data_IF_232194869208
#
_entry.id   IF_232194869208
#
_cell.length_a   1.000
_cell.length_b   1.000
_cell.length_c   1.000
_cell.angle_alpha   90.00
_cell.angle_beta   90.00
_cell.angle_gamma   90.00
#
_symmetry.space_group_name_H-M   'P 1'
#
loop_
_entity.id
_entity.type
_entity.pdbx_description
1 polymer ?
#
# COMPACT_ATOMS: atom_id res chain seq x y z
N UNK A 1 -2.09 0.00 -14.41
CA UNK A 1 -4.43 -0.66 -13.89
C UNK A 1 -4.67 -1.76 -13.68
N UNK A 2 -3.83 -2.84 -14.94
CA UNK A 2 -4.07 -3.94 -14.82
C UNK A 2 -3.85 -4.54 -13.18
N UNK A 3 -2.31 -4.28 -12.82
CA UNK A 3 -1.60 -4.65 -11.64
C UNK A 3 -2.23 -4.03 -10.39
N UNK A 4 -2.93 -2.92 -10.53
CA UNK A 4 -3.77 -2.30 -9.67
C UNK A 4 -4.86 -2.58 -9.15
N UNK A 5 -5.46 -3.16 -10.25
CA UNK A 5 -6.99 -3.81 -9.96
C UNK A 5 -6.83 -5.36 -9.77
N UNK A 6 -5.65 -5.91 -9.62
CA UNK A 6 -5.98 -7.37 -9.79
C UNK A 6 -3.57 -7.93 -9.43
N UNK A 7 -3.58 -7.08 -8.28
CA UNK A 7 -2.46 -7.24 -7.68
C UNK A 7 -2.03 -9.15 -7.56
N UNK A 8 -0.94 -9.63 -8.43
CA UNK A 8 -0.63 -10.71 -8.30
C UNK A 8 -0.09 -11.24 -6.47
N UNK A 9 -0.03 -10.05 -6.02
CA UNK A 9 0.36 -10.20 -4.84
C UNK A 9 -0.78 -9.47 -3.40
N UNK A 10 -1.62 -9.68 -3.08
CA UNK A 10 -3.19 -8.83 -2.65
C UNK A 10 -2.89 -8.49 -1.42
N UNK A 11 -1.37 -8.82 -1.02
CA UNK A 11 -1.23 -8.22 0.83
C UNK A 11 0.58 -8.84 0.83
N UNK A 12 0.74 -8.02 1.40
CA UNK A 12 2.43 -8.17 2.12
C UNK A 12 2.59 -7.90 3.63
N UNK A 13 3.44 -8.65 4.06
CA UNK A 13 3.75 -8.43 5.87
C UNK A 13 5.11 -8.49 6.48
N UNK A 14 4.92 -8.14 7.24
CA UNK A 14 6.89 -8.15 8.40
C UNK A 14 6.62 -8.94 9.54
N UNK A 15 6.96 -9.39 10.13
CA UNK A 15 7.68 -9.80 11.56
C UNK A 15 8.28 -8.90 12.38
N UNK A 16 7.91 -8.41 13.35
CA UNK A 16 8.69 -7.62 14.22
C UNK A 16 9.61 -7.86 15.06
N UNK A 17 10.72 -8.09 14.58
CA UNK A 17 11.52 -8.46 15.29
C UNK A 17 12.58 -8.19 16.96
N UNK A 18 11.93 -6.83 17.12
CA UNK A 18 11.99 -5.95 18.57
C UNK A 18 11.12 -5.55 18.88
N UNK A 19 10.41 -5.29 19.99
CA UNK A 19 9.74 -4.44 20.15
C UNK A 19 9.84 -2.52 19.66
N UNK A 20 8.62 -2.37 18.71
CA UNK A 20 8.69 -1.17 17.73
C UNK A 20 7.60 -0.37 18.36
N UNK A 21 7.90 0.81 19.42
CA UNK A 21 6.85 2.26 19.47
C UNK A 21 7.03 2.67 17.69
N UNK A 22 5.46 3.02 17.86
CA UNK A 22 5.16 3.91 16.53
C UNK A 22 4.87 5.02 16.97
N UNK A 23 4.89 6.01 16.37
CA UNK A 23 4.51 7.16 17.04
C UNK A 23 4.56 8.35 15.58
N UNK A 24 3.45 8.51 15.46
CA UNK A 24 3.25 9.08 14.00
C UNK A 24 3.58 10.55 14.19
N UNK A 25 3.65 10.95 15.26
CA UNK A 25 3.85 12.58 15.58
C UNK A 25 2.10 13.68 15.56
N UNK A 26 1.40 12.65 15.23
CA UNK A 26 0.00 13.23 14.71
C UNK A 26 -0.92 12.61 15.89
N UNK A 27 -0.43 11.81 17.08
CA UNK A 27 -1.03 11.27 17.79
C UNK A 27 -1.17 9.90 17.83
N UNK A 28 -1.01 9.45 17.16
CA UNK A 28 -0.80 7.95 16.59
C UNK A 28 0.11 7.44 17.45
N UNK A 29 0.22 6.71 18.84
CA UNK A 29 1.29 6.18 19.90
C UNK A 29 1.08 5.07 20.01
N UNK A 30 1.50 3.73 19.42
CA UNK A 30 1.22 2.71 20.14
C UNK A 30 2.72 1.39 20.00
N UNK A 31 2.40 0.70 20.57
CA UNK A 31 4.01 -0.67 20.14
C UNK A 31 3.68 -1.32 19.89
N UNK A 32 3.83 -2.03 18.97
CA UNK A 32 4.44 -3.63 18.13
C UNK A 32 5.13 -4.38 18.98
N UNK A 33 4.97 -5.41 19.34
CA UNK A 33 5.31 -6.15 20.69
C UNK A 33 6.22 -6.99 19.34
N UNK A 34 7.27 -7.32 19.98
CA UNK A 34 8.29 -8.58 19.05
C UNK A 34 7.15 -9.56 18.82
N UNK A 35 7.15 -10.52 18.04
CA UNK A 35 6.96 -11.80 17.15
C UNK A 35 5.50 -11.02 17.03
N UNK A 36 4.68 -9.90 16.84
CA UNK A 36 3.55 -9.39 16.10
C UNK A 36 4.36 -9.65 14.24
N UNK A 37 3.02 -10.23 13.70
CA UNK A 37 3.34 -10.24 11.90
C UNK A 37 1.96 -8.79 11.95
N UNK A 38 2.64 -8.08 10.77
CA UNK A 38 1.76 -6.80 10.35
C UNK A 38 1.57 -7.11 9.00
N UNK A 39 0.29 -7.14 8.60
CA UNK A 39 -0.37 -7.04 7.24
C UNK A 39 -0.65 -5.92 6.46
N UNK A 40 -0.36 -5.60 5.35
CA UNK A 40 -0.24 -4.65 4.70
C UNK A 40 -1.31 -4.87 3.50
N UNK A 41 -2.92 -4.75 3.54
CA UNK A 41 -3.65 -4.80 2.34
C UNK A 41 -3.91 -4.51 0.87
N UNK A 42 -2.38 -4.97 0.13
CA UNK A 42 -2.42 -3.81 -1.34
C UNK A 42 -3.26 -3.93 -1.60
N UNK A 43 -4.22 -5.07 -2.33
CA UNK A 43 -5.54 -5.14 -2.97
C UNK A 43 -6.52 -3.97 -2.22
N UNK A 44 -6.85 -4.27 -1.34
CA UNK A 44 -7.54 -2.84 -0.18
C UNK A 44 -6.84 -1.42 -0.34
N UNK A 45 -5.60 -1.32 0.01
CA UNK A 45 -5.37 -0.08 -0.48
C UNK A 45 -5.32 0.37 -2.32
N UNK A 46 -5.51 -0.05 -2.98
CA UNK A 46 -5.71 -0.04 -4.73
C UNK A 46 -6.95 0.11 -4.94
N UNK A 47 -7.80 -0.48 -4.32
CA UNK A 47 -9.06 -0.08 -4.49
C UNK A 47 -10.18 0.77 -3.57
N UNK A 48 -9.48 1.46 -2.68
CA UNK A 48 -9.67 2.72 -1.86
C UNK A 48 -9.76 3.77 -2.76
N UNK A 49 -10.97 4.15 -2.61
CA UNK A 49 -11.99 5.26 -3.13
C UNK A 49 -11.02 6.56 -2.53
N UNK A 50 -10.09 6.71 -1.85
CA UNK A 50 -9.75 8.13 -1.22
C UNK A 50 -8.40 8.06 -2.30
N UNK A 51 -7.85 7.12 -2.72
CA UNK A 51 -6.16 7.38 -3.84
C UNK A 51 -6.79 7.14 -5.46
N UNK A 52 -7.99 5.96 -5.60
CA UNK A 52 -8.26 5.71 -6.72
C UNK A 52 -10.04 6.30 -6.88
N UNK A 53 -10.25 7.47 -7.92
CA UNK A 53 -11.88 7.47 -7.93
C UNK A 53 -12.35 6.37 -8.73
N UNK A 54 -13.56 6.05 -8.74
CA UNK A 54 -14.32 4.80 -9.17
C UNK A 54 -13.20 3.17 -9.42
N UNK A 55 -13.12 2.85 -8.41
CA UNK A 55 -12.07 2.45 -8.06
C UNK A 55 -11.90 0.63 -8.48
N UNK A 56 -13.22 0.26 -8.96
CA UNK A 56 -13.81 -1.04 -9.43
C UNK A 56 -14.07 -0.47 -10.77
N UNK A 57 -13.70 0.05 -11.49
CA UNK A 57 -13.75 0.79 -12.99
C UNK A 57 -12.12 0.49 -12.95
N UNK A 58 -11.88 -0.41 -14.45
CA UNK A 58 -10.35 -0.36 -15.25
C UNK A 58 -10.47 1.04 -16.16
N UNK A 59 -9.62 1.71 -15.48
CA UNK A 59 -8.94 3.30 -16.49
C UNK A 59 -7.46 2.99 -16.59
N UNK A 60 -6.86 2.43 -17.78
CA UNK A 60 -5.36 2.33 -18.30
C UNK A 60 -5.46 3.91 -18.14
N UNK A 61 -5.93 5.01 -18.26
CA UNK A 61 -5.60 6.61 -18.45
C UNK A 61 -5.18 7.01 -17.31
N UNK A 62 -5.30 6.28 -15.91
CA UNK A 62 -4.94 6.75 -14.77
C UNK A 62 -3.39 6.74 -14.60
N UNK A 63 -2.59 6.26 -15.28
CA UNK A 63 -1.27 5.39 -15.56
C UNK A 63 -0.88 5.81 -16.57
N UNK A 64 -1.19 6.91 -17.53
CA UNK A 64 -0.72 7.57 -18.73
C UNK A 64 0.37 8.59 -18.06
N UNK A 65 1.11 9.68 -19.60
CA UNK A 65 1.98 10.07 -18.89
C UNK A 65 1.47 11.42 -18.17
N UNK A 66 0.52 11.65 -18.60
CA UNK A 66 -0.63 13.21 -18.60
C UNK A 66 -0.99 12.74 -16.93
N UNK A 67 -1.45 11.46 -16.52
CA UNK A 67 -2.03 11.81 -15.33
C UNK A 67 -1.03 11.11 -13.79
N UNK A 68 -0.09 10.02 -14.55
CA UNK A 68 0.72 9.50 -13.58
C UNK A 68 1.35 10.45 -12.22
N UNK A 69 1.34 11.49 -12.35
CA UNK A 69 1.98 12.44 -11.57
C UNK A 69 0.95 12.33 -10.30
N UNK A 70 -0.39 12.22 -10.81
CA UNK A 70 -1.20 12.38 -9.78
C UNK A 70 -1.89 10.87 -8.95
N UNK A 71 -0.68 9.96 -9.48
CA UNK A 71 -0.91 8.85 -8.55
C UNK A 71 -0.06 9.03 -7.17
N UNK A 72 -0.64 8.42 -6.20
CA UNK A 72 -0.52 8.46 -5.11
C UNK A 72 0.92 7.37 -5.24
N UNK A 73 2.11 7.52 -4.41
CA UNK A 73 3.16 6.06 -4.73
C UNK A 73 2.97 5.44 -3.57
N UNK A 74 2.13 5.80 -2.02
CA UNK A 74 2.49 4.86 -1.32
C UNK A 74 1.59 4.14 -1.49
N UNK A 75 0.44 4.69 -2.08
CA UNK A 75 -1.03 3.49 -2.65
C UNK A 75 -0.91 2.64 -3.47
N UNK A 76 0.12 2.59 -4.70
CA UNK A 76 0.21 2.21 -5.74
C UNK A 76 1.48 1.08 -5.53
N UNK A 77 1.31 -0.36 -4.85
CA UNK A 77 2.56 -1.00 -4.39
C UNK A 77 2.30 -2.42 -5.30
N UNK A 78 2.46 -2.31 -6.49
CA UNK A 78 2.38 -3.28 -7.31
C UNK A 78 3.30 -4.75 -7.18
N UNK A 79 4.81 -4.02 -6.82
CA UNK A 79 5.70 -4.67 -6.89
C UNK A 79 5.89 -4.81 -5.13
N UNK A 80 5.61 -4.41 -4.18
CA UNK A 80 6.10 -3.91 -2.81
C UNK A 80 6.71 -3.01 -2.58
N UNK A 81 7.56 -2.71 -1.25
CA UNK A 81 8.16 -1.44 -1.03
C UNK A 81 8.98 -1.99 0.25
N UNK A 82 10.60 -0.58 0.15
CA UNK A 82 11.00 -0.82 0.79
C UNK A 82 12.58 -1.92 0.53
N UNK A 83 13.52 -2.48 1.05
CA UNK A 83 14.65 -3.12 0.63
C UNK A 83 14.16 -4.82 0.31
N UNK A 84 12.84 -5.13 -0.07
CA UNK A 84 12.27 -6.28 -0.37
C UNK A 84 11.51 -6.13 -1.22
N UNK A 85 11.22 -5.14 -1.86
CA UNK A 85 10.62 -4.73 -3.01
C UNK A 85 11.24 -6.05 -4.42
N UNK A 86 10.23 -6.01 -5.08
CA UNK A 86 10.66 -6.85 -6.66
C UNK A 86 11.48 -5.95 -7.43
#
# INVERSE_FOLDING_TARGET
>A
ESLRMWPPVPAVDRLCVRDYVLDDGEGLKFTIEKGTGVWFPVHGLHHDPKFYPNPKKFTPERFSDENKASINPDAYLPFGVGPRNC
#
